data_IF_240818879545
#
_entry.id   IF_240818879545
#
_cell.length_a   1.000
_cell.length_b   1.000
_cell.length_c   1.000
_cell.angle_alpha   90.00
_cell.angle_beta   90.00
_cell.angle_gamma   90.00
#
_symmetry.space_group_name_H-M   'P 1'
#
loop_
_entity.id
_entity.type
_entity.pdbx_description
1 polymer ?
#
# COMPACT_ATOMS: atom_id res chain seq x y z
N UNK A 1 0.32 -5.68 16.76
CA UNK A 1 0.25 -6.77 16.36
C UNK A 1 -0.85 -7.42 16.02
N UNK A 2 -0.86 -7.93 14.61
CA UNK A 2 -0.44 -8.19 13.59
C UNK A 2 -0.56 -8.17 12.08
N UNK A 3 -1.89 -7.17 12.32
CA UNK A 3 -1.97 -7.13 10.69
C UNK A 3 -2.31 -5.80 10.42
N UNK A 4 -1.82 -5.25 9.51
CA UNK A 4 -1.96 -3.68 8.64
C UNK A 4 -2.72 -3.78 7.52
N UNK A 5 -3.75 -2.60 7.13
CA UNK A 5 -4.31 -2.92 5.86
C UNK A 5 -3.92 -1.39 5.44
N UNK A 6 -3.32 -2.02 3.80
CA UNK A 6 -3.36 -1.38 2.78
C UNK A 6 -4.36 -0.48 2.36
N UNK A 7 -3.97 0.99 2.47
CA UNK A 7 -5.03 1.69 1.66
C UNK A 7 -4.45 2.14 0.33
N UNK A 8 -5.44 3.01 -0.65
CA UNK A 8 -4.82 4.21 -2.04
C UNK A 8 -5.32 4.99 -1.22
N UNK A 9 -4.56 6.06 -1.20
CA UNK A 9 -5.46 7.67 -1.41
C UNK A 9 -5.13 8.38 -2.09
N UNK A 10 -6.55 8.71 -3.18
CA UNK A 10 -6.48 9.09 -4.35
C UNK A 10 -7.71 10.53 -3.60
N UNK A 11 -7.11 11.87 -4.44
CA UNK A 11 -7.98 12.97 -4.30
C UNK A 11 -8.27 13.26 -3.03
N UNK A 12 -8.06 12.65 -1.95
CA UNK A 12 -8.02 12.46 -0.44
C UNK A 12 -9.09 11.95 0.06
N UNK A 13 -9.62 11.14 -0.77
CA UNK A 13 -10.26 9.28 -0.60
C UNK A 13 -8.97 8.49 -0.04
N UNK A 14 -9.09 7.91 0.72
CA UNK A 14 -8.64 6.36 1.23
C UNK A 14 -9.45 5.02 1.16
N UNK A 15 -9.30 4.11 0.00
CA UNK A 15 -10.21 3.05 -0.73
C UNK A 15 -9.00 2.24 -0.05
N UNK A 16 -9.54 0.98 0.96
CA UNK A 16 -9.05 -0.22 1.47
C UNK A 16 -8.32 -0.69 -0.55
N UNK A 17 -7.21 -1.65 0.13
CA UNK A 17 -6.86 -2.12 -1.18
C UNK A 17 -6.72 -3.76 -1.53
N UNK A 18 -5.65 -4.15 0.09
CA UNK A 18 -4.95 -5.16 0.61
C UNK A 18 -5.57 -5.08 2.68
N UNK A 19 -6.14 -5.70 2.69
CA UNK A 19 -6.76 -6.64 4.15
C UNK A 19 -5.40 -7.16 4.78
N UNK A 20 -4.95 -7.32 5.82
CA UNK A 20 -4.31 -8.29 6.26
C UNK A 20 -2.87 -8.24 5.97
N UNK A 21 -2.40 -7.20 5.77
CA UNK A 21 -0.82 -7.41 4.74
C UNK A 21 0.50 -7.90 5.68
N UNK A 22 0.77 -9.08 5.30
CA UNK A 22 1.85 -9.89 5.94
C UNK A 22 3.31 -9.01 5.24
N UNK A 23 3.34 -8.86 3.92
CA UNK A 23 4.50 -8.76 3.52
C UNK A 23 4.33 -6.93 2.35
N UNK A 24 5.26 -6.41 2.69
CA UNK A 24 5.52 -5.03 1.63
C UNK A 24 6.36 -4.71 0.76
N UNK A 25 6.55 -4.85 -0.01
CA UNK A 25 8.29 -4.90 -0.91
C UNK A 25 7.91 -3.73 -1.88
N UNK A 26 8.47 -2.73 -2.13
CA UNK A 26 8.61 -1.91 -3.05
C UNK A 26 9.88 -2.19 -4.22
N UNK A 27 9.21 -2.58 -5.42
CA UNK A 27 10.10 -2.82 -6.78
C UNK A 27 10.01 -1.78 -7.13
N UNK A 28 11.05 -1.09 -7.65
CA UNK A 28 10.96 0.37 -8.19
C UNK A 28 10.10 0.96 -8.43
N UNK A 29 9.12 1.02 -9.18
CA UNK A 29 7.64 1.72 -9.71
C UNK A 29 6.50 0.62 -9.45
N UNK A 30 6.75 0.14 -8.55
CA UNK A 30 5.64 -0.95 -8.11
C UNK A 30 5.65 -1.34 -6.76
N UNK A 31 4.69 -1.64 -6.46
CA UNK A 31 4.83 -2.21 -4.53
C UNK A 31 4.17 -3.55 -4.90
N UNK A 32 4.88 -4.49 -4.63
CA UNK A 32 4.16 -6.25 -4.63
C UNK A 32 3.54 -5.58 -2.49
N UNK A 33 2.39 -6.22 -2.43
CA UNK A 33 2.02 -6.76 -1.53
C UNK A 33 1.17 -7.93 -1.61
N UNK A 34 1.44 -8.72 -0.24
CA UNK A 34 0.62 -9.53 0.20
C UNK A 34 0.13 -9.99 1.84
N UNK A 35 -1.02 -10.73 1.30
CA UNK A 35 -1.58 -10.76 2.96
C UNK A 35 -1.31 -11.98 3.38
N UNK A 36 -2.01 -12.27 4.40
CA UNK A 36 -1.77 -13.64 4.98
C UNK A 36 -2.14 -14.62 4.59
N UNK A 37 -3.37 -14.90 3.88
CA UNK A 37 -3.96 -16.16 3.08
C UNK A 37 -3.36 -16.04 1.99
N UNK A 38 -2.26 -15.39 1.35
CA UNK A 38 -1.19 -15.55 0.44
C UNK A 38 -1.79 -14.79 -0.57
N UNK A 39 -2.92 -14.16 -0.95
CA UNK A 39 -3.15 -13.46 -1.56
C UNK A 39 -2.03 -12.04 -1.92
N UNK A 40 -1.98 -12.15 -3.79
CA UNK A 40 -0.60 -11.37 -3.93
C UNK A 40 -1.35 -10.15 -4.41
N UNK A 41 -0.92 -8.82 -4.29
CA UNK A 41 -1.07 -7.34 -5.35
C UNK A 41 0.07 -6.89 -5.84
N UNK A 42 -0.54 -5.94 -7.13
CA UNK A 42 1.11 -5.01 -7.12
C UNK A 42 0.28 -3.91 -7.65
N UNK A 43 0.68 -2.84 -6.67
CA UNK A 43 0.37 -1.46 -7.19
C UNK A 43 1.38 -0.68 -7.62
N UNK A 44 1.46 0.03 -8.62
CA UNK A 44 2.32 1.37 -9.42
C UNK A 44 2.17 2.61 -8.50
N UNK A 45 2.99 2.65 -7.72
CA UNK A 45 3.25 3.91 -6.71
C UNK A 45 4.47 3.72 -5.99
N UNK A 46 4.24 4.90 -4.90
CA UNK A 46 4.81 4.78 -3.65
C UNK A 46 4.29 4.81 -2.50
N UNK A 47 4.50 4.72 -1.32
CA UNK A 47 4.04 4.41 -0.05
C UNK A 47 4.32 5.99 0.24
N UNK A 48 3.16 6.41 0.67
CA UNK A 48 2.57 7.63 1.32
C UNK A 48 3.28 7.88 2.85
N UNK A 49 2.43 6.98 3.49
CA UNK A 49 2.48 6.72 4.98
C UNK A 49 2.66 5.58 5.40
N UNK A 50 3.24 4.67 6.89
CA UNK A 50 2.95 4.28 7.77
C UNK A 50 2.83 4.28 9.00
N UNK A 51 1.45 3.74 9.52
CA UNK A 51 1.26 4.51 10.84
C UNK A 51 1.32 2.69 11.62
N UNK A 52 2.27 3.02 12.53
CA UNK A 52 2.64 1.64 13.45
C UNK A 52 1.30 1.56 14.56
N UNK A 53 0.83 2.97 14.55
CA UNK A 53 0.09 2.95 15.97
C UNK A 53 -1.37 2.83 15.41
N UNK A 54 -1.81 3.03 14.15
CA UNK A 54 -3.09 2.88 13.73
C UNK A 54 -2.98 1.49 12.61
N UNK A 55 -1.89 0.62 12.70
CA UNK A 55 -1.86 -0.34 11.71
C UNK A 55 -2.56 -0.46 9.88
N UNK A 56 -1.71 0.51 9.88
CA UNK A 56 -2.25 1.12 8.46
C UNK A 56 -1.20 1.44 7.47
N UNK A 57 -1.61 1.34 6.55
CA UNK A 57 -0.40 1.64 5.29
C UNK A 57 -0.90 2.10 4.40
N UNK A 58 -0.60 3.34 3.72
CA UNK A 58 -1.80 4.63 3.07
C UNK A 58 -0.72 4.30 1.90
N UNK A 59 -0.84 4.24 0.24
CA UNK A 59 -0.23 4.41 -0.72
C UNK A 59 -0.91 4.81 -1.65
N UNK A 60 0.19 5.57 -2.54
CA UNK A 60 -0.56 6.90 -3.44
C UNK A 60 0.08 6.23 -4.86
N UNK A 61 -0.79 6.49 -5.81
CA UNK A 61 -0.23 6.46 -7.45
C UNK A 61 1.15 7.26 -7.70
N UNK A 62 1.92 7.02 -8.20
CA UNK A 62 3.11 8.08 -8.88
C UNK A 62 1.99 8.16 -9.98
N UNK A 63 1.82 9.91 -9.94
CA UNK A 63 1.84 10.54 -11.02
C UNK A 63 3.27 11.04 -11.74
N UNK A 64 3.45 10.21 -12.93
CA UNK A 64 4.78 10.55 -13.64
C UNK A 64 4.31 12.05 -13.66
N UNK A 65 4.72 12.96 -12.73
CA UNK A 65 5.22 13.95 -13.42
C UNK A 65 6.57 14.05 -14.33
N UNK A 66 6.66 13.52 -15.51
CA UNK A 66 7.38 13.55 -16.43
C UNK A 66 7.23 15.25 -16.38
N UNK A 67 8.42 15.75 -15.78
CA UNK A 67 8.77 17.10 -16.58
C UNK A 67 10.34 16.61 -17.46
#
# INVERSE_FOLDING_TARGET
>A
MCESNAYIEENGNETLFLETVDIIRPEGMNIYLRDFWGQEKVFKGRIKEISLLKHRIVLVRQECEDV
#
